data_IF_943294650242
#
_entry.id   IF_943294650242
#
_cell.length_a   1.000
_cell.length_b   1.000
_cell.length_c   1.000
_cell.angle_alpha   90.00
_cell.angle_beta   90.00
_cell.angle_gamma   90.00
#
_symmetry.space_group_name_H-M   'P 1'
#
loop_
_entity.id
_entity.type
_entity.pdbx_description
1 polymer ?
#
# COMPACT_ATOMS: atom_id res chain seq x y z
N UNK A 1 -9.48 44.99 59.08
CA UNK A 1 -8.99 42.96 59.15
C UNK A 1 -9.52 42.59 58.05
N UNK A 2 -10.44 43.03 57.47
CA UNK A 2 -10.58 41.96 55.73
C UNK A 2 -9.35 42.08 54.91
N UNK A 3 -8.67 43.51 54.62
CA UNK A 3 -7.91 43.47 53.48
C UNK A 3 -6.35 43.08 53.98
N UNK A 4 -5.74 43.34 54.92
CA UNK A 4 -4.76 42.46 55.74
C UNK A 4 -4.77 40.96 55.15
N UNK A 5 -6.17 40.18 55.50
CA UNK A 5 -6.05 39.03 55.38
C UNK A 5 -5.95 38.24 53.90
N UNK A 6 -6.18 39.19 53.35
CA UNK A 6 -6.11 39.37 51.62
C UNK A 6 -5.43 39.20 50.89
N UNK A 7 -4.38 40.31 51.83
CA UNK A 7 -2.97 40.42 51.30
C UNK A 7 -1.95 38.89 51.75
N UNK A 8 -2.06 38.82 52.55
CA UNK A 8 -1.71 37.37 53.47
C UNK A 8 -1.88 36.27 52.74
N UNK A 9 -3.02 36.09 51.93
CA UNK A 9 -3.79 34.81 51.17
C UNK A 9 -2.41 34.98 50.17
N UNK A 10 -2.51 35.95 49.22
CA UNK A 10 -2.03 36.59 47.85
C UNK A 10 -0.48 36.00 47.81
N UNK A 11 0.50 36.23 48.77
CA UNK A 11 1.43 37.13 49.31
C UNK A 11 1.77 35.04 49.18
N UNK A 12 1.00 34.51 50.31
CA UNK A 12 1.37 32.96 50.43
C UNK A 12 1.30 32.11 49.20
N UNK A 13 0.08 31.89 48.47
CA UNK A 13 0.30 31.92 47.07
C UNK A 13 1.22 31.88 45.98
N UNK A 14 2.14 33.39 46.30
CA UNK A 14 3.25 33.52 45.20
C UNK A 14 4.22 32.92 46.05
N UNK A 15 4.51 32.89 47.32
CA UNK A 15 5.62 31.97 47.85
C UNK A 15 5.68 30.62 47.42
N UNK A 16 4.34 29.79 47.32
CA UNK A 16 4.42 28.45 47.42
C UNK A 16 4.27 28.51 45.77
N UNK A 17 3.86 29.05 44.56
CA UNK A 17 4.05 29.22 43.37
C UNK A 17 5.98 29.23 43.50
N UNK A 18 6.60 30.24 43.63
CA UNK A 18 7.59 30.69 43.09
C UNK A 18 8.83 29.34 43.32
N UNK A 19 8.15 28.69 45.35
CA UNK A 19 8.78 27.55 45.52
C UNK A 19 8.59 26.51 44.64
N UNK A 20 7.26 25.95 44.41
CA UNK A 20 7.33 24.94 43.57
C UNK A 20 7.45 24.87 42.26
N UNK A 21 8.24 26.14 41.41
CA UNK A 21 9.00 26.53 40.17
C UNK A 21 10.49 26.37 40.40
N UNK A 22 10.63 26.69 41.64
CA UNK A 22 12.01 26.31 41.85
C UNK A 22 12.65 24.94 42.20
N UNK A 23 11.58 23.87 42.65
CA UNK A 23 11.65 23.15 42.79
C UNK A 23 11.51 21.91 41.34
N UNK A 24 10.85 22.34 40.90
CA UNK A 24 11.09 21.60 39.34
C UNK A 24 12.05 22.31 38.66
N UNK A 25 12.97 23.85 38.64
CA UNK A 25 13.64 23.93 38.21
C UNK A 25 14.90 23.00 38.99
N UNK A 26 14.99 22.97 40.05
CA UNK A 26 16.26 22.12 41.03
C UNK A 26 16.35 20.67 40.44
N UNK A 27 14.70 19.80 40.41
CA UNK A 27 14.78 18.91 39.74
C UNK A 27 15.01 18.36 38.32
N UNK A 28 15.01 19.57 37.77
CA UNK A 28 15.26 19.05 35.68
C UNK A 28 16.59 19.65 36.26
N UNK A 29 17.63 20.28 36.31
CA UNK A 29 18.89 20.60 36.87
C UNK A 29 19.78 19.21 37.50
N UNK A 30 19.28 18.69 38.36
CA UNK A 30 19.77 17.43 39.18
C UNK A 30 19.27 16.35 38.00
N UNK A 31 18.20 16.16 37.33
CA UNK A 31 17.84 14.89 36.32
C UNK A 31 19.00 15.48 35.30
N UNK A 32 19.39 16.21 34.57
CA UNK A 32 20.33 17.04 34.09
C UNK A 32 21.44 16.61 33.87
N UNK A 33 21.83 16.96 35.41
CA UNK A 33 23.53 16.63 35.72
C UNK A 33 22.82 15.41 36.48
N UNK A 34 22.32 14.82 36.72
CA UNK A 34 22.77 13.28 36.74
C UNK A 34 23.14 12.85 35.33
N UNK A 35 22.02 12.77 34.31
CA UNK A 35 22.28 12.01 33.27
C UNK A 35 23.41 12.33 32.54
N UNK A 36 23.88 13.52 32.79
CA UNK A 36 25.06 14.04 31.96
C UNK A 36 26.69 13.64 32.91
N UNK A 37 26.13 12.68 33.95
CA UNK A 37 27.43 12.40 34.71
C UNK A 37 27.28 11.37 35.32
N UNK A 38 26.44 10.39 34.71
CA UNK A 38 26.00 9.06 35.04
C UNK A 38 26.40 8.33 34.11
N UNK A 39 26.57 8.51 32.66
CA UNK A 39 26.67 7.38 31.38
C UNK A 39 28.12 6.48 31.29
N UNK A 40 28.46 6.16 32.39
CA UNK A 40 29.19 5.60 32.63
C UNK A 40 29.45 4.85 33.66
N UNK A 41 29.26 3.16 33.81
CA UNK A 41 29.39 2.36 35.06
C UNK A 41 28.12 1.57 35.48
N UNK A 42 27.99 0.26 35.18
CA UNK A 42 26.62 -0.31 35.85
C UNK A 42 25.19 -0.61 35.28
N UNK A 43 25.57 -1.55 34.12
CA UNK A 43 24.18 -2.44 33.81
C UNK A 43 24.04 -3.91 33.97
N UNK A 44 23.49 -4.61 34.79
CA UNK A 44 23.58 -6.22 34.96
C UNK A 44 23.18 -6.96 33.88
N UNK A 45 24.29 -7.79 33.38
CA UNK A 45 24.06 -8.83 32.33
C UNK A 45 22.85 -9.94 32.30
N UNK A 46 21.85 -9.48 31.14
CA UNK A 46 21.42 -10.73 31.15
C UNK A 46 20.95 -10.51 29.28
N UNK A 47 21.53 -11.19 28.53
CA UNK A 47 21.13 -11.67 27.50
C UNK A 47 20.16 -10.72 26.72
N UNK A 48 21.08 -10.02 25.83
CA UNK A 48 20.57 -9.13 24.62
C UNK A 48 21.72 -9.72 23.79
N UNK A 49 21.38 -10.85 22.28
CA UNK A 49 22.91 -11.39 21.76
C UNK A 49 21.24 -11.03 20.43
N UNK A 50 22.11 -10.25 19.25
CA UNK A 50 21.21 -10.52 18.10
C UNK A 50 20.93 -8.97 17.98
N UNK A 51 21.25 -7.64 18.13
CA UNK A 51 20.83 -6.55 17.74
C UNK A 51 22.22 -5.98 17.22
N UNK A 52 22.56 -6.18 16.20
CA UNK A 52 23.91 -5.17 15.81
C UNK A 52 22.68 -4.02 15.18
N UNK A 53 23.51 -2.80 15.60
CA UNK A 53 22.77 -2.06 14.44
C UNK A 53 23.13 -1.75 13.55
N UNK A 54 21.91 -1.49 12.34
CA UNK A 54 21.84 -1.78 11.21
C UNK A 54 22.76 -0.41 10.71
N UNK A 55 23.80 -0.76 9.81
CA UNK A 55 24.16 0.71 9.71
C UNK A 55 23.46 1.41 8.37
N UNK A 56 23.53 3.00 8.82
CA UNK A 56 23.13 3.78 7.48
C UNK A 56 23.47 3.41 6.03
N UNK A 57 22.32 2.89 5.04
CA UNK A 57 23.00 2.51 3.99
C UNK A 57 23.38 3.75 3.22
N UNK A 58 25.16 3.20 2.59
CA UNK A 58 25.29 4.48 1.84
C UNK A 58 25.05 3.76 0.48
N UNK A 59 24.56 4.99 -0.63
CA UNK A 59 24.29 4.38 -1.74
C UNK A 59 25.50 4.00 -2.65
N UNK A 60 26.21 3.19 -2.50
CA UNK A 60 27.48 2.28 -2.85
C UNK A 60 27.49 2.97 -4.47
N UNK A 61 28.37 3.66 -4.65
CA UNK A 61 28.39 4.02 -5.91
C UNK A 61 30.33 3.16 -6.34
N UNK A 62 29.83 1.85 -7.01
CA UNK A 62 31.24 0.89 -7.07
C UNK A 62 30.54 0.03 -8.32
N UNK A 63 31.43 0.31 -9.23
CA UNK A 63 31.09 -0.39 -10.83
C UNK A 63 30.98 -1.79 -10.51
N UNK A 64 29.62 -2.55 -10.64
CA UNK A 64 28.83 -3.56 -11.21
C UNK A 64 27.67 -2.77 -11.81
N UNK A 65 27.59 -3.35 -13.35
CA UNK A 65 26.69 -3.04 -14.14
C UNK A 65 25.42 -2.44 -13.71
N UNK A 66 25.24 -1.73 -12.98
CA UNK A 66 23.79 -1.25 -12.72
C UNK A 66 22.90 -1.43 -13.96
N UNK A 67 21.93 -2.62 -13.18
CA UNK A 67 20.63 -2.88 -14.07
C UNK A 67 19.79 -1.75 -13.52
N UNK A 68 19.77 -1.09 -14.75
CA UNK A 68 18.74 0.44 -14.39
C UNK A 68 17.64 0.51 -13.26
N UNK A 69 17.65 0.81 -12.04
CA UNK A 69 16.53 0.81 -11.21
C UNK A 69 15.28 1.89 -12.02
N UNK A 70 14.09 1.20 -11.34
CA UNK A 70 12.89 2.08 -11.92
C UNK A 70 13.23 3.65 -12.08
N UNK A 71 12.48 4.35 -12.71
CA UNK A 71 12.58 5.81 -12.40
C UNK A 71 11.54 5.74 -12.11
N UNK A 72 10.96 6.72 -11.54
CA UNK A 72 9.64 7.38 -11.16
C UNK A 72 8.52 7.66 -12.09
N UNK A 73 7.61 6.98 -12.17
CA UNK A 73 6.45 6.92 -12.92
C UNK A 73 5.31 7.84 -12.63
N UNK A 74 5.00 8.60 -14.15
CA UNK A 74 4.82 9.76 -14.35
C UNK A 74 3.21 9.60 -15.18
N UNK A 75 2.05 10.65 -14.96
CA UNK A 75 1.12 10.27 -15.60
C UNK A 75 1.66 11.48 -16.84
N UNK A 76 1.17 10.84 -17.93
CA UNK A 76 1.41 11.78 -19.18
C UNK A 76 0.05 11.42 -20.13
N UNK A 77 -0.57 12.94 -20.00
CA UNK A 77 -2.28 12.40 -20.89
C UNK A 77 -3.28 11.27 -20.14
N UNK A 78 -3.19 10.65 -21.12
CA UNK A 78 -3.96 8.85 -20.58
C UNK A 78 -3.02 7.89 -20.51
N UNK A 79 -1.61 8.09 -20.54
CA UNK A 79 -0.76 7.20 -20.31
C UNK A 79 0.12 7.28 -19.07
N UNK A 80 0.69 5.94 -18.58
CA UNK A 80 2.01 6.13 -17.44
C UNK A 80 3.19 6.06 -18.34
N UNK A 81 3.82 7.08 -17.75
CA UNK A 81 5.30 7.09 -18.32
C UNK A 81 6.34 6.93 -17.16
N UNK A 82 7.56 6.78 -18.03
CA UNK A 82 9.06 6.89 -16.80
C UNK A 82 9.33 8.47 -17.43
N UNK A 83 10.51 8.61 -16.76
CA UNK A 83 11.74 9.71 -16.98
C UNK A 83 12.17 9.63 -18.58
N UNK A 84 12.11 8.50 -19.60
CA UNK A 84 12.41 8.77 -20.61
C UNK A 84 11.01 9.02 -21.44
N UNK A 85 10.21 9.19 -21.17
CA UNK A 85 8.98 9.31 -21.74
C UNK A 85 8.41 8.04 -22.42
N UNK A 86 8.99 6.75 -22.15
CA UNK A 86 8.55 5.65 -22.42
C UNK A 86 6.83 5.16 -21.98
N UNK A 87 6.08 4.91 -22.73
CA UNK A 87 4.81 4.29 -22.17
C UNK A 87 4.95 2.77 -21.47
N UNK A 88 4.80 2.90 -20.28
CA UNK A 88 4.66 1.75 -19.10
C UNK A 88 3.62 1.35 -18.75
N UNK A 89 3.67 -0.11 -19.07
CA UNK A 89 2.51 -0.76 -18.92
C UNK A 89 2.59 -1.93 -17.63
N UNK A 90 1.96 -1.46 -16.64
CA UNK A 90 2.24 -2.46 -15.41
C UNK A 90 1.59 -3.50 -15.74
N UNK A 91 2.51 -4.77 -15.53
CA UNK A 91 1.95 -5.88 -15.24
C UNK A 91 2.53 -6.66 -14.49
N UNK A 92 1.77 -7.27 -13.57
CA UNK A 92 2.20 -7.53 -11.81
C UNK A 92 1.62 -8.86 -11.54
N UNK A 93 1.77 -9.06 -10.37
CA UNK A 93 1.29 -10.12 -9.63
C UNK A 93 0.83 -9.36 -8.02
N UNK A 94 -0.09 -10.04 -7.42
CA UNK A 94 -0.23 -9.75 -5.99
C UNK A 94 0.11 -10.84 -5.07
N UNK A 95 0.90 -10.57 -4.14
CA UNK A 95 1.18 -11.39 -3.04
C UNK A 95 0.06 -11.72 -2.18
N UNK A 96 -0.07 -12.73 -0.97
CA UNK A 96 -0.67 -12.20 0.69
C UNK A 96 0.04 -10.82 0.94
N UNK A 97 -0.90 -10.45 1.98
CA UNK A 97 -0.28 -10.23 2.89
C UNK A 97 1.31 -10.03 3.51
N UNK A 98 2.14 -9.19 3.54
CA UNK A 98 3.91 -9.37 3.86
C UNK A 98 3.99 -10.32 5.25
N UNK A 99 2.91 -9.80 6.41
CA UNK A 99 3.07 -10.68 7.40
C UNK A 99 2.79 -11.60 7.93
N UNK A 100 1.45 -12.04 6.60
CA UNK A 100 1.28 -13.51 6.46
C UNK A 100 2.07 -14.10 5.69
N UNK A 101 2.76 -13.85 4.70
CA UNK A 101 3.89 -15.03 4.29
C UNK A 101 5.08 -14.82 5.33
N UNK A 102 5.14 -13.99 5.94
CA UNK A 102 6.14 -14.18 7.36
C UNK A 102 6.14 -15.20 8.18
N UNK A 103 4.74 -15.18 8.81
CA UNK A 103 4.06 -16.41 9.36
C UNK A 103 4.12 -17.58 8.85
N UNK A 104 3.87 -17.76 7.68
CA UNK A 104 4.62 -19.00 6.75
C UNK A 104 5.84 -18.97 6.40
N UNK A 105 6.49 -18.75 6.72
CA UNK A 105 8.05 -18.11 6.37
C UNK A 105 8.49 -18.17 5.04
N UNK A 106 7.73 -17.61 4.37
CA UNK A 106 7.73 -17.32 2.76
C UNK A 106 8.08 -15.79 2.61
N UNK A 107 8.25 -14.74 3.75
CA UNK A 107 8.61 -13.88 3.02
C UNK A 107 10.34 -13.45 2.74
N UNK A 108 10.61 -13.60 1.58
CA UNK A 108 12.22 -12.97 1.54
C UNK A 108 12.38 -12.85 0.23
N UNK A 109 13.65 -12.80 -0.64
CA UNK A 109 13.52 -12.16 -1.71
C UNK A 109 13.41 -13.34 -2.74
N UNK A 110 13.82 -14.00 -2.75
CA UNK A 110 13.31 -15.14 -2.95
C UNK A 110 12.00 -15.81 -3.97
N UNK A 111 11.12 -15.32 -3.20
CA UNK A 111 9.57 -15.57 -2.97
C UNK A 111 9.23 -14.33 -4.78
N UNK A 112 10.14 -13.00 -4.08
CA UNK A 112 9.57 -11.71 -5.48
C UNK A 112 10.60 -12.24 -6.75
N UNK A 113 11.58 -12.82 -6.27
CA UNK A 113 12.54 -12.92 -7.85
C UNK A 113 11.73 -14.52 -8.70
N UNK A 114 10.55 -14.92 -7.92
CA UNK A 114 9.55 -16.11 -8.67
C UNK A 114 8.79 -15.24 -9.39
N UNK A 115 8.69 -14.15 -8.86
CA UNK A 115 7.26 -13.10 -9.55
C UNK A 115 8.10 -12.77 -10.54
N UNK A 116 9.68 -11.68 -10.42
CA UNK A 116 10.05 -11.47 -11.34
C UNK A 116 10.83 -12.04 -12.33
N UNK A 117 10.69 -13.38 -12.72
CA UNK A 117 11.66 -14.49 -13.40
C UNK A 117 9.98 -14.80 -14.63
N UNK A 118 9.03 -14.77 -13.58
CA UNK A 118 7.34 -14.62 -14.02
C UNK A 118 7.39 -13.75 -15.11
N UNK A 119 8.14 -12.92 -15.34
CA UNK A 119 8.53 -11.52 -16.18
C UNK A 119 7.23 -10.29 -15.26
N UNK A 120 7.09 -10.38 -14.31
CA UNK A 120 6.23 -9.14 -13.52
C UNK A 120 7.36 -8.02 -13.62
N UNK A 121 6.24 -7.00 -13.73
CA UNK A 121 7.40 -5.72 -13.74
C UNK A 121 6.57 -4.62 -12.24
N UNK A 122 5.79 -5.45 -11.81
CA UNK A 122 5.08 -4.68 -10.68
C UNK A 122 4.74 -5.82 -9.63
N UNK A 123 5.10 -5.37 -8.32
CA UNK A 123 4.37 -6.29 -7.39
C UNK A 123 3.86 -5.49 -6.41
N UNK A 124 2.17 -5.82 -6.09
CA UNK A 124 1.12 -4.83 -5.25
C UNK A 124 1.32 -5.69 -3.98
N UNK A 125 1.63 -4.98 -2.91
CA UNK A 125 1.79 -5.22 -1.91
C UNK A 125 0.47 -4.69 -0.73
N UNK A 126 -0.73 -5.68 -1.05
CA UNK A 126 -1.68 -5.18 0.34
C UNK A 126 -1.36 -5.39 1.58
N UNK A 127 -1.72 -4.48 2.51
CA UNK A 127 -1.23 -4.14 3.61
C UNK A 127 -3.18 -4.14 4.49
N UNK A 128 -3.34 -4.96 5.10
CA UNK A 128 -4.22 -5.02 5.85
C UNK A 128 -4.50 -4.25 7.11
N UNK A 129 -5.71 -3.66 7.17
CA UNK A 129 -5.60 -2.65 8.28
C UNK A 129 -5.22 -3.51 9.80
N UNK A 130 -6.00 -4.39 9.68
CA UNK A 130 -6.03 -5.71 11.19
C UNK A 130 -4.74 -6.31 11.46
N UNK A 131 -3.70 -6.31 10.25
CA UNK A 131 -2.59 -6.44 10.20
C UNK A 131 -1.98 -5.31 10.58
N UNK A 132 -1.62 -4.52 9.72
CA UNK A 132 -1.04 -3.05 10.23
C UNK A 132 -1.00 -2.53 11.86
N UNK A 133 -2.08 -2.89 11.94
CA UNK A 133 -2.38 -2.08 13.93
C UNK A 133 -1.41 -3.67 14.52
N UNK A 134 -1.32 -4.89 14.49
CA UNK A 134 -1.21 -6.12 15.42
C UNK A 134 0.51 -5.70 15.30
N UNK A 135 1.31 -4.90 14.33
CA UNK A 135 2.64 -4.89 14.39
C UNK A 135 3.12 -3.09 14.18
N UNK A 136 2.83 -2.78 15.40
CA UNK A 136 3.13 -0.94 15.21
C UNK A 136 4.59 -0.81 14.64
N UNK A 137 5.38 -1.72 14.23
CA UNK A 137 6.79 -1.63 13.55
C UNK A 137 6.60 -2.11 12.18
N UNK A 138 5.21 -2.70 11.62
CA UNK A 138 4.99 -3.22 10.19
C UNK A 138 5.51 -2.47 9.12
N UNK A 139 5.26 -1.32 8.97
CA UNK A 139 5.95 -0.46 8.27
C UNK A 139 7.75 -0.93 7.44
N UNK A 140 8.37 -0.62 8.98
CA UNK A 140 10.18 -0.91 8.70
C UNK A 140 10.19 -2.66 9.23
N UNK A 141 9.55 -3.41 9.42
CA UNK A 141 9.80 -4.74 9.50
C UNK A 141 9.04 -5.32 8.17
N UNK A 142 8.23 -4.88 7.00
CA UNK A 142 7.44 -5.59 6.12
C UNK A 142 7.92 -4.97 5.24
N UNK A 143 6.82 -3.62 4.80
CA UNK A 143 6.75 -2.44 3.65
C UNK A 143 8.27 -2.33 3.31
N UNK A 144 9.06 -1.54 4.05
CA UNK A 144 10.36 -1.27 3.91
C UNK A 144 11.58 -2.10 3.15
N UNK A 145 11.29 -3.26 3.90
CA UNK A 145 12.54 -4.80 3.12
C UNK A 145 11.92 -4.98 1.95
N UNK A 146 10.46 -5.68 1.75
CA UNK A 146 9.60 -5.63 0.51
C UNK A 146 9.53 -4.36 -0.75
N UNK A 147 9.80 -3.28 -0.34
CA UNK A 147 9.71 -2.18 -1.43
C UNK A 147 11.23 -2.61 -1.94
N UNK A 148 12.38 -2.87 -0.89
CA UNK A 148 14.16 -2.65 -1.26
C UNK A 148 13.92 -3.98 -1.89
N UNK A 149 13.45 -5.34 -2.23
CA UNK A 149 13.86 -6.08 -2.84
C UNK A 149 12.94 -6.17 -4.05
N UNK A 150 12.18 -5.50 -3.84
CA UNK A 150 11.08 -5.09 -5.90
C UNK A 150 12.04 -4.05 -6.28
N UNK A 151 12.83 -3.08 -5.68
CA UNK A 151 13.59 -2.24 -6.14
C UNK A 151 14.67 -2.91 -6.98
N UNK A 152 15.48 -3.68 -5.65
CA UNK A 152 16.66 -4.44 -6.50
C UNK A 152 16.25 -5.62 -7.29
N UNK A 153 14.87 -5.79 -7.68
CA UNK A 153 14.76 -6.56 -8.95
C UNK A 153 14.13 -6.36 -10.69
N UNK A 154 14.42 -4.46 -10.10
CA UNK A 154 14.04 -4.04 -10.81
C UNK A 154 12.46 -4.05 -11.23
N UNK A 155 11.45 -3.72 -10.33
CA UNK A 155 10.42 -3.80 -10.47
C UNK A 155 9.63 -2.56 -9.54
N UNK A 156 8.39 -2.07 -9.82
CA UNK A 156 7.77 -1.17 -9.32
C UNK A 156 6.98 -2.16 -7.67
N UNK A 157 6.62 -1.35 -6.77
CA UNK A 157 5.61 -1.38 -5.67
C UNK A 157 4.59 -0.41 -5.96
N UNK A 158 3.43 -1.27 -5.30
CA UNK A 158 1.88 -0.30 -5.50
C UNK A 158 2.27 -1.18 -3.89
N UNK A 159 2.03 0.03 -3.03
CA UNK A 159 1.34 -0.37 -1.72
C UNK A 159 0.02 -0.21 -1.49
N UNK A 160 -0.71 -0.97 -1.08
CA UNK A 160 -2.15 -0.71 -1.21
C UNK A 160 -3.05 -1.06 0.32
N UNK A 161 -3.69 0.33 0.27
CA UNK A 161 -4.14 0.05 1.68
C UNK A 161 -5.51 -0.81 2.01
N UNK A 162 -5.35 -2.01 2.41
CA UNK A 162 -6.41 -3.38 1.76
C UNK A 162 -7.85 -3.49 2.47
N UNK A 163 -8.23 -1.86 2.36
CA UNK A 163 -10.09 -1.86 3.29
C UNK A 163 -10.94 -2.29 2.18
N UNK A 164 -11.64 -3.25 2.26
CA UNK A 164 -13.09 -3.44 1.37
C UNK A 164 -14.34 -2.86 1.90
N UNK A 165 -15.00 -1.44 1.80
CA UNK A 165 -15.99 -0.59 2.72
C UNK A 165 -15.67 0.95 2.54
N UNK A 166 -16.54 1.23 3.41
CA UNK A 166 -16.98 2.89 3.21
C UNK A 166 -15.97 3.29 4.56
N UNK A 167 -14.96 3.80 3.89
CA UNK A 167 -14.02 4.41 4.92
C UNK A 167 -14.16 5.72 5.77
N UNK A 168 -15.72 6.00 5.27
CA UNK A 168 -15.65 7.63 6.06
C UNK A 168 -16.89 7.10 7.18
N UNK A 169 -17.55 5.86 7.29
CA UNK A 169 -18.78 5.12 8.02
C UNK A 169 -18.32 3.88 8.87
N UNK A 170 -16.75 3.64 8.08
CA UNK A 170 -16.68 2.23 9.26
C UNK A 170 -17.51 0.87 8.64
N UNK A 171 -18.75 0.88 7.51
CA UNK A 171 -19.57 0.56 7.20
C UNK A 171 -19.30 -0.82 6.44
N UNK A 172 -19.41 -2.04 6.17
CA UNK A 172 -19.22 -2.64 5.12
C UNK A 172 -19.02 -4.42 5.92
N UNK A 173 -19.35 -5.07 4.99
CA UNK A 173 -19.27 -6.77 5.53
C UNK A 173 -18.21 -7.19 5.73
N UNK A 174 -17.23 -6.26 5.39
CA UNK A 174 -15.83 -7.21 5.19
C UNK A 174 -14.29 -6.03 5.59
N UNK A 175 -15.26 -5.39 6.36
CA UNK A 175 -14.40 -3.92 7.08
C UNK A 175 -14.18 -4.42 8.35
N UNK A 176 -12.81 -4.48 8.64
CA UNK A 176 -12.15 -5.32 9.98
C UNK A 176 -12.55 -4.38 11.30
N UNK A 177 -12.86 -4.98 11.91
CA UNK A 177 -12.93 -4.66 13.60
C UNK A 177 -12.60 -4.21 14.38
N UNK A 178 -11.26 -3.06 14.51
CA UNK A 178 -9.92 -2.85 14.96
C UNK A 178 -9.82 -1.50 15.77
N UNK A 179 -11.45 -1.13 16.20
CA UNK A 179 -11.45 -0.22 17.08
C UNK A 179 -11.00 1.41 16.63
N UNK A 180 -10.52 1.17 15.87
CA UNK A 180 -10.18 2.58 15.03
C UNK A 180 -10.81 2.66 14.07
N UNK A 181 -11.32 4.58 13.59
CA UNK A 181 -11.76 4.70 12.50
C UNK A 181 -11.18 5.01 11.27
N UNK A 182 -11.94 3.85 10.19
CA UNK A 182 -11.02 3.68 9.02
C UNK A 182 -10.32 4.79 8.59
N UNK A 183 -10.82 6.25 8.17
CA UNK A 183 -10.50 7.01 7.99
C UNK A 183 -9.17 7.56 8.88
N UNK A 184 -9.46 7.70 9.82
CA UNK A 184 -8.30 8.05 10.84
C UNK A 184 -7.20 7.17 10.69
N UNK A 185 -7.10 6.21 10.25
CA UNK A 185 -6.26 4.63 10.34
C UNK A 185 -5.59 5.31 8.77
N UNK A 186 -6.55 5.58 8.00
CA UNK A 186 -5.77 5.78 6.85
C UNK A 186 -5.06 7.12 6.20
N UNK A 187 -5.74 7.99 6.85
CA UNK A 187 -5.12 9.42 7.13
C UNK A 187 -3.28 8.97 7.90
N UNK A 188 -3.60 8.53 8.96
CA UNK A 188 -2.60 8.05 9.69
C UNK A 188 -1.14 7.27 9.27
N UNK A 189 -1.77 6.06 8.09
CA UNK A 189 -1.35 5.38 7.13
C UNK A 189 -0.38 6.05 6.37
N UNK A 190 -1.51 6.64 5.57
CA UNK A 190 -0.29 7.55 4.41
C UNK A 190 0.16 8.66 4.95
N UNK A 191 0.28 9.49 5.94
CA UNK A 191 0.92 10.27 6.53
C UNK A 191 2.50 9.29 6.51
N UNK A 192 2.44 8.10 7.17
CA UNK A 192 3.92 7.48 7.34
C UNK A 192 4.66 7.26 6.33
N UNK A 193 3.27 6.40 5.56
CA UNK A 193 4.08 5.66 4.37
C UNK A 193 4.28 6.55 3.36
N UNK A 194 3.50 7.40 2.88
CA UNK A 194 4.30 8.54 2.20
C UNK A 194 5.56 9.78 2.36
N UNK A 195 5.38 9.77 3.66
CA UNK A 195 6.87 10.16 4.21
C UNK A 195 7.96 9.41 4.22
N UNK A 196 7.81 8.21 4.43
CA UNK A 196 8.99 7.14 4.60
C UNK A 196 9.37 6.76 3.03
N UNK A 197 8.44 6.96 2.19
CA UNK A 197 8.91 6.26 0.96
C UNK A 197 9.07 7.50 -0.44
N UNK A 198 8.98 8.89 -0.12
CA UNK A 198 8.69 10.00 -0.83
C UNK A 198 10.08 10.46 -1.73
N UNK A 199 11.28 9.54 -1.57
CA UNK A 199 12.39 9.12 -2.20
C UNK A 199 12.50 8.34 -3.11
N UNK A 200 11.84 7.28 -2.82
CA UNK A 200 11.22 5.95 -3.71
C UNK A 200 10.97 5.79 -5.27
N UNK A 201 11.48 6.30 -6.17
CA UNK A 201 11.34 6.31 -7.69
C UNK A 201 10.35 5.21 -7.83
N UNK A 202 10.29 3.80 -6.94
CA UNK A 202 9.77 2.76 -7.93
C UNK A 202 8.14 2.34 -7.19
N UNK A 203 8.44 3.37 -6.37
CA UNK A 203 6.99 3.01 -4.96
C UNK A 203 5.57 3.89 -5.71
N UNK A 204 4.46 3.25 -5.50
CA UNK A 204 3.16 3.83 -6.37
C UNK A 204 2.12 3.55 -5.22
N UNK A 205 1.65 4.83 -4.67
CA UNK A 205 0.73 4.72 -3.34
C UNK A 205 -1.13 4.18 -4.21
N UNK A 206 -1.55 3.24 -3.15
CA UNK A 206 -2.77 2.69 -4.28
C UNK A 206 -3.84 3.05 -2.53
N UNK A 207 -4.77 4.34 -3.00
CA UNK A 207 -4.93 5.02 -1.63
C UNK A 207 -5.97 3.98 -0.65
N UNK A 208 -6.84 3.15 -1.24
CA UNK A 208 -7.94 2.36 -0.77
C UNK A 208 -8.38 1.39 -1.65
N UNK A 209 -8.69 0.16 -1.43
CA UNK A 209 -8.45 -1.18 -2.13
C UNK A 209 -9.69 -1.47 -2.66
N UNK A 210 -11.11 -1.53 -1.83
CA UNK A 210 -11.82 -1.69 -2.84
C UNK A 210 -13.46 -0.56 -1.99
N UNK A 211 -13.39 0.58 -2.30
CA UNK A 211 -14.55 1.89 -1.85
C UNK A 211 -15.51 1.14 -1.97
N UNK A 212 -16.08 0.67 -0.99
CA UNK A 212 -17.93 -0.17 -1.38
C UNK A 212 -18.68 0.68 -0.32
N UNK A 213 -20.24 0.95 -0.85
CA UNK A 213 -21.81 1.27 -0.18
C UNK A 213 -21.17 2.76 0.29
N UNK A 214 -20.44 3.85 -0.74
CA UNK A 214 -19.84 4.75 -0.51
C UNK A 214 -20.27 5.44 -1.91
N UNK A 215 -21.00 6.72 -2.48
CA UNK A 215 -21.41 7.42 -3.49
C UNK A 215 -20.00 7.90 -4.38
N UNK A 216 -20.13 8.27 -5.50
CA UNK A 216 -19.28 8.88 -5.90
C UNK A 216 -18.85 10.54 -5.67
N UNK A 217 -19.83 11.01 -5.34
CA UNK A 217 -19.02 12.34 -4.28
C UNK A 217 -18.45 12.20 -3.01
N UNK A 218 -19.08 11.88 -2.40
CA UNK A 218 -18.32 11.04 -0.82
C UNK A 218 -17.01 10.59 -1.07
N UNK A 219 -16.45 9.42 -2.58
CA UNK A 219 -15.19 8.88 -2.55
C UNK A 219 -14.52 10.19 -3.28
N UNK A 220 -14.84 10.59 -3.98
CA UNK A 220 -14.09 11.68 -4.69
C UNK A 220 -13.78 12.94 -3.68
N UNK A 221 -14.59 13.59 -2.98
CA UNK A 221 -14.00 14.33 -1.72
C UNK A 221 -12.62 13.49 -0.93
N UNK A 222 -13.48 12.26 -0.77
CA UNK A 222 -12.37 11.54 0.79
C UNK A 222 -10.85 11.10 -0.31
N UNK A 223 -11.10 10.55 -1.51
CA UNK A 223 -9.78 10.47 -2.37
C UNK A 223 -8.75 11.96 -2.51
N UNK A 224 -10.09 12.95 -2.90
CA UNK A 224 -8.79 14.13 -3.49
C UNK A 224 -8.33 14.69 -1.83
N UNK A 225 -8.70 14.40 -0.31
CA UNK A 225 -7.96 14.89 0.42
C UNK A 225 -7.02 13.36 0.93
N UNK A 226 -6.77 12.49 0.88
CA UNK A 226 -5.86 11.31 0.82
C UNK A 226 -4.80 11.59 -0.09
N UNK A 227 -4.99 11.84 -1.39
CA UNK A 227 -4.09 12.27 -2.20
C UNK A 227 -3.34 13.68 -2.01
N UNK A 228 -4.11 14.70 -1.19
CA UNK A 228 -3.40 15.85 -0.78
C UNK A 228 -2.38 15.52 0.09
N UNK A 229 -3.13 14.53 1.14
CA UNK A 229 -2.23 14.49 2.74
C UNK A 229 -0.83 13.67 1.93
N UNK A 230 -1.07 12.65 1.12
CA UNK A 230 0.10 12.41 0.50
C UNK A 230 1.03 13.50 -0.23
N UNK A 231 0.43 14.43 -1.02
CA UNK A 231 1.71 15.93 -1.35
C UNK A 231 2.00 16.11 -0.43
N UNK A 232 1.12 16.69 0.43
CA UNK A 232 1.73 17.37 2.17
C UNK A 232 3.06 16.79 2.31
N UNK A 233 3.36 15.64 2.21
CA UNK A 233 4.39 14.62 3.07
C UNK A 233 5.69 14.74 2.06
N UNK A 234 5.20 15.43 0.75
CA UNK A 234 6.53 15.77 -0.23
C UNK A 234 6.88 14.72 -1.33
N UNK A 235 5.63 13.71 -1.32
CA UNK A 235 5.64 12.65 -2.12
C UNK A 235 5.16 12.64 -3.29
N UNK A 236 6.10 13.05 -4.43
CA UNK A 236 5.67 13.21 -5.82
C UNK A 236 5.59 11.83 -6.39
N UNK A 237 5.27 11.02 -6.02
CA UNK A 237 5.34 8.97 -6.89
C UNK A 237 3.47 9.71 -7.29
N UNK A 238 3.58 8.59 -8.33
CA UNK A 238 2.42 8.51 -8.56
C UNK A 238 1.13 7.59 -7.57
N UNK A 239 -0.13 7.98 -7.48
CA UNK A 239 -1.21 7.90 -6.86
C UNK A 239 -2.07 7.30 -7.50
N UNK A 240 -2.88 6.09 -7.16
CA UNK A 240 -3.53 4.90 -7.72
C UNK A 240 -5.07 5.14 -6.94
N UNK A 241 -5.77 5.75 -7.75
CA UNK A 241 -7.64 5.89 -7.01
C UNK A 241 -8.45 4.87 -7.52
N UNK A 242 -8.97 4.38 -6.89
CA UNK A 242 -9.90 3.27 -6.84
C UNK A 242 -10.99 3.57 -7.58
N UNK A 243 -12.03 2.98 -7.91
CA UNK A 243 -13.05 3.23 -8.62
C UNK A 243 -14.27 3.10 -7.27
N UNK A 244 -16.03 3.21 -7.45
CA UNK A 244 -16.37 2.96 -6.42
C UNK A 244 -17.25 1.83 -6.80
N UNK A 245 -18.10 1.16 -5.94
CA UNK A 245 -18.47 -0.41 -5.54
C UNK A 245 -17.65 -1.62 -5.98
N UNK A 246 -16.51 -1.44 -4.81
CA UNK A 246 -15.71 -2.22 -5.05
C UNK A 246 -14.65 -2.28 -5.33
N UNK A 247 -14.01 -0.91 -6.11
CA UNK A 247 -13.05 -0.33 -7.03
C UNK A 247 -13.93 -0.77 -8.72
N UNK A 248 -14.79 -1.24 -8.95
CA UNK A 248 -15.18 -1.48 -10.12
C UNK A 248 -15.12 -0.40 -10.89
N UNK A 249 -16.31 0.57 -10.36
CA UNK A 249 -16.75 1.71 -11.42
C UNK A 249 -16.13 2.96 -11.59
N UNK A 250 -15.56 3.16 -12.50
CA UNK A 250 -14.91 4.73 -12.96
C UNK A 250 -15.27 5.56 -13.06
N UNK A 251 -16.81 5.35 -13.93
CA UNK A 251 -17.81 6.53 -14.10
C UNK A 251 -17.38 7.33 -13.91
N UNK A 252 -17.57 7.91 -12.85
CA UNK A 252 -17.29 9.31 -12.14
C UNK A 252 -16.43 10.25 -12.04
N UNK A 253 -15.02 8.93 -12.67
CA UNK A 253 -14.10 10.01 -13.14
C UNK A 253 -14.58 11.59 -14.30
N UNK A 254 -15.36 10.72 -15.19
CA UNK A 254 -15.72 11.24 -16.97
C UNK A 254 -15.61 13.03 -15.75
N UNK A 255 -16.10 12.97 -15.07
CA UNK A 255 -17.03 14.54 -14.62
C UNK A 255 -16.43 15.28 -13.45
N UNK A 256 -15.44 14.57 -12.53
CA UNK A 256 -14.85 14.62 -11.84
C UNK A 256 -13.78 13.84 -11.59
N UNK A 257 -12.60 14.04 -12.43
CA UNK A 257 -11.29 13.18 -12.06
C UNK A 257 -10.63 14.38 -10.91
N UNK A 258 -9.60 13.61 -9.87
CA UNK A 258 -9.06 14.13 -8.89
C UNK A 258 -7.81 15.21 -9.53
N UNK A 259 -8.08 16.43 -8.93
CA UNK A 259 -7.44 17.26 -9.31
C UNK A 259 -5.86 17.23 -8.51
N UNK A 260 -4.90 16.21 -9.37
CA UNK A 260 -3.28 15.90 -9.34
C UNK A 260 -3.12 15.14 -10.75
N UNK A 261 -1.87 15.90 -11.00
CA UNK A 261 -1.29 15.73 -11.93
C UNK A 261 -0.47 14.36 -12.48
N UNK A 262 -0.84 13.34 -11.48
CA UNK A 262 0.13 12.16 -11.07
C UNK A 262 -0.95 11.38 -10.25
N UNK A 263 -1.88 11.08 -11.18
CA UNK A 263 -3.13 10.52 -10.65
C UNK A 263 -3.56 9.17 -11.51
N UNK A 264 -3.28 7.73 -11.39
CA UNK A 264 -4.19 6.74 -12.09
C UNK A 264 -5.12 6.13 -11.20
N UNK A 265 -5.89 5.25 -12.34
CA UNK A 265 -7.22 4.56 -12.01
C UNK A 265 -7.33 3.38 -11.57
N UNK A 266 -7.85 2.71 -10.39
CA UNK A 266 -8.14 1.49 -9.98
C UNK A 266 -9.17 0.88 -11.26
N UNK A 267 -9.19 -0.38 -11.28
CA UNK A 267 -10.85 -1.53 -11.20
C UNK A 267 -10.61 -2.67 -11.24
N UNK A 268 -11.66 -3.04 -10.52
CA UNK A 268 -11.31 -4.47 -10.10
C UNK A 268 -12.47 -4.86 -11.13
N UNK A 269 -12.13 -6.60 -11.74
CA UNK A 269 -12.98 -6.83 -12.38
C UNK A 269 -12.77 -8.62 -12.51
N UNK A 270 -13.92 -9.01 -11.81
CA UNK A 270 -13.81 -10.80 -12.32
C UNK A 270 -14.71 -11.08 -12.80
N UNK A 271 -15.00 -12.11 -12.80
CA UNK A 271 -15.78 -13.04 -13.60
C UNK A 271 -17.36 -13.21 -13.82
N UNK A 272 -17.85 -12.71 -12.80
CA UNK A 272 -19.52 -12.11 -12.11
C UNK A 272 -19.55 -10.84 -12.92
N UNK A 273 -18.37 -10.05 -13.72
CA UNK A 273 -19.00 -9.08 -14.22
C UNK A 273 -19.13 -8.80 -15.52
N UNK A 274 -19.84 -8.67 -16.37
CA UNK A 274 -20.36 -8.92 -17.37
C UNK A 274 -19.71 -7.57 -18.46
N UNK A 275 -18.93 -8.72 -19.62
CA UNK A 275 -18.55 -7.72 -20.15
C UNK A 275 -19.04 -6.82 -20.97
N UNK A 276 -20.23 -6.61 -21.14
CA UNK A 276 -20.93 -5.68 -21.61
C UNK A 276 -21.10 -4.32 -21.10
N UNK A 277 -20.19 -4.42 -19.77
CA UNK A 277 -20.49 -2.73 -19.17
C UNK A 277 -18.94 -2.72 -19.03
N UNK A 278 -17.95 -3.24 -19.27
CA UNK A 278 -16.30 -3.02 -18.86
C UNK A 278 -16.17 -1.72 -19.74
N UNK A 279 -16.58 -1.12 -20.89
CA UNK A 279 -16.70 -0.10 -21.29
C UNK A 279 -17.34 1.15 -20.76
N UNK A 280 -18.28 1.05 -20.02
CA UNK A 280 -19.33 1.99 -19.28
C UNK A 280 -18.33 2.15 -18.16
N UNK A 281 -18.22 1.38 -17.29
CA UNK A 281 -17.60 1.28 -16.14
C UNK A 281 -15.88 1.72 -15.84
N UNK A 282 -14.92 1.54 -16.86
CA UNK A 282 -13.50 1.81 -16.90
C UNK A 282 -12.63 1.68 -18.21
N UNK A 283 -13.83 1.14 -18.99
CA UNK A 283 -12.63 1.28 -20.33
C UNK A 283 -12.66 2.59 -21.10
N UNK A 284 -13.80 3.17 -21.11
CA UNK A 284 -13.76 4.62 -21.72
C UNK A 284 -13.20 5.95 -20.87
N UNK A 285 -12.75 5.26 -19.71
CA UNK A 285 -11.76 6.50 -19.00
C UNK A 285 -10.60 6.34 -19.72
N UNK A 286 -9.91 5.09 -19.97
CA UNK A 286 -8.55 4.72 -20.23
C UNK A 286 -8.26 5.77 -21.61
N UNK A 287 -9.36 6.51 -22.37
CA UNK A 287 -9.34 7.27 -23.36
C UNK A 287 -8.71 8.49 -23.21
N UNK A 288 -8.97 9.53 -21.52
CA UNK A 288 -8.12 10.17 -21.13
C UNK A 288 -7.81 10.12 -20.07
N UNK A 289 -7.75 9.20 -19.26
CA UNK A 289 -6.76 9.19 -17.79
C UNK A 289 -6.77 7.74 -17.89
N UNK A 290 -4.87 7.22 -17.23
CA UNK A 290 -4.58 6.39 -17.31
C UNK A 290 -5.27 5.37 -16.28
N UNK A 291 -5.82 3.81 -16.40
CA UNK A 291 -6.54 3.03 -15.73
C UNK A 291 -5.36 2.20 -15.58
N UNK A 292 -5.46 1.53 -14.56
CA UNK A 292 -4.67 -0.09 -14.28
C UNK A 292 -5.92 -0.84 -13.52
N UNK A 293 -6.02 -1.92 -13.89
CA UNK A 293 -6.88 -3.45 -13.46
C UNK A 293 -6.13 -3.73 -12.25
N UNK A 294 -6.25 -3.28 -10.86
CA UNK A 294 -5.13 -3.94 -9.83
C UNK A 294 -5.61 -4.95 -9.06
N UNK A 295 -6.66 -5.52 -9.49
CA UNK A 295 -7.14 -6.98 -9.28
C UNK A 295 -8.03 -7.90 -10.39
N UNK A 296 -7.18 -8.49 -10.41
CA UNK A 296 -8.32 -9.83 -11.58
C UNK A 296 -8.33 -11.30 -11.25
N UNK A 297 -8.74 -11.88 -12.01
CA UNK A 297 -8.62 -13.64 -11.52
C UNK A 297 -9.61 -14.25 -11.74
N UNK A 298 -9.30 -15.46 -11.54
CA UNK A 298 -10.50 -16.59 -11.89
C UNK A 298 -10.43 -18.02 -10.71
N UNK A 299 -11.33 -18.99 -10.59
CA UNK A 299 -11.30 -19.87 -10.32
C UNK A 299 -12.15 -20.69 -11.22
N UNK A 300 -11.02 -22.19 -11.87
CA UNK A 300 -11.88 -23.13 -12.89
C UNK A 300 -11.54 -24.27 -12.53
N UNK A 301 -10.34 -24.72 -11.18
CA UNK A 301 -10.83 -26.34 -10.82
C UNK A 301 -10.90 -26.67 -9.65
N UNK A 302 -11.57 -25.42 -8.37
CA UNK A 302 -12.45 -25.75 -7.56
C UNK A 302 -13.71 -24.77 -7.71
N UNK A 303 -14.25 -24.96 -8.36
CA UNK A 303 -15.58 -23.74 -8.65
C UNK A 303 -16.60 -24.43 -7.81
N UNK A 304 -16.66 -25.87 -7.21
CA UNK A 304 -17.91 -26.53 -6.26
C UNK A 304 -17.51 -25.86 -4.97
N UNK A 305 -16.54 -26.05 -4.36
CA UNK A 305 -15.93 -25.32 -3.21
C UNK A 305 -15.20 -23.78 -2.67
N UNK A 306 -15.29 -23.29 -3.43
CA UNK A 306 -15.23 -21.91 -3.23
C UNK A 306 -16.58 -20.98 -2.45
N UNK A 307 -16.08 -20.48 -1.57
CA UNK A 307 -17.49 -19.66 -1.13
C UNK A 307 -17.52 -18.54 -2.08
N UNK A 308 -16.94 -17.89 -2.82
CA UNK A 308 -16.42 -16.14 -3.79
C UNK A 308 -16.62 -16.59 -5.21
N UNK A 309 -18.35 -16.99 -4.98
CA UNK A 309 -18.90 -17.85 -6.63
C UNK A 309 -18.82 -16.41 -7.80
N UNK A 310 -18.36 -15.05 -7.36
CA UNK A 310 -18.15 -14.34 -8.21
C UNK A 310 -16.44 -14.30 -8.61
N UNK A 311 -15.81 -15.03 -8.19
CA UNK A 311 -14.66 -15.54 -8.75
C UNK A 311 -14.54 -16.73 -9.88
N UNK A 312 -16.00 -17.63 -9.93
CA UNK A 312 -15.86 -18.75 -10.51
C UNK A 312 -16.00 -18.35 -12.24
N UNK A 313 -15.14 -18.60 -12.99
CA UNK A 313 -14.62 -18.39 -14.66
C UNK A 313 -14.26 -19.45 -15.12
N UNK A 314 -13.24 -18.98 -16.52
CA UNK A 314 -12.19 -19.84 -17.24
C UNK A 314 -11.48 -18.89 -18.30
N UNK A 315 -10.42 -19.22 -18.27
CA UNK A 315 -9.22 -19.04 -19.57
C UNK A 315 -10.31 -18.53 -20.54
N UNK A 316 -11.21 -18.95 -21.01
CA UNK A 316 -12.30 -19.02 -22.40
C UNK A 316 -12.65 -17.87 -22.96
N UNK A 317 -13.90 -18.60 -21.46
CA UNK A 317 -15.25 -16.69 -21.43
C UNK A 317 -14.71 -15.78 -20.33
N UNK A 318 -13.87 -15.89 -19.69
CA UNK A 318 -13.41 -14.95 -18.95
C UNK A 318 -11.92 -14.14 -19.54
N UNK A 319 -10.55 -15.24 -19.07
CA UNK A 319 -9.38 -14.66 -19.23
C UNK A 319 -8.72 -13.91 -20.30
N UNK A 320 -9.20 -14.85 -21.93
CA UNK A 320 -8.57 -14.45 -22.75
C UNK A 320 -9.51 -13.02 -23.14
N UNK A 321 -10.90 -13.00 -23.73
CA UNK A 321 -12.00 -12.00 -23.68
C UNK A 321 -10.85 -10.56 -22.76
N UNK A 322 -11.18 -11.39 -21.21
CA UNK A 322 -10.70 -10.00 -20.59
C UNK A 322 -9.15 -9.16 -20.99
N UNK A 323 -8.07 -9.86 -20.89
CA UNK A 323 -6.94 -9.45 -21.18
C UNK A 323 -6.45 -8.97 -22.50
N UNK A 324 -7.43 -9.20 -24.00
CA UNK A 324 -7.48 -9.17 -25.04
C UNK A 324 -8.13 -7.39 -24.87
N UNK A 325 -8.83 -7.31 -24.00
CA UNK A 325 -9.68 -5.90 -24.05
C UNK A 325 -8.50 -5.25 -23.29
N UNK A 326 -8.39 -5.55 -22.58
CA UNK A 326 -7.01 -4.93 -21.42
C UNK A 326 -5.63 -4.26 -22.42
N UNK A 327 -5.50 -5.14 -23.48
CA UNK A 327 -4.12 -5.07 -24.24
C UNK A 327 -4.53 -4.15 -25.44
N UNK A 328 -6.18 -3.97 -25.68
CA UNK A 328 -6.94 -2.74 -26.93
C UNK A 328 -6.82 -1.44 -26.23
N UNK A 329 -6.93 -1.65 -25.21
CA UNK A 329 -7.44 -0.68 -24.04
C UNK A 329 -6.03 0.19 -23.52
N UNK A 330 -4.65 -0.78 -24.11
CA UNK A 330 -3.84 0.00 -22.82
C UNK A 330 -3.90 -0.16 -21.59
N UNK A 331 -4.55 -0.87 -21.09
CA UNK A 331 -4.31 -0.88 -19.74
C UNK A 331 -3.27 -2.16 -18.87
N UNK A 332 -3.01 -2.00 -17.89
CA UNK A 332 -2.31 -2.59 -17.21
C UNK A 332 -2.52 -3.49 -15.99
N UNK A 333 -2.28 -4.47 -15.74
CA UNK A 333 -2.99 -5.27 -14.54
C UNK A 333 -2.11 -5.99 -13.77
N UNK A 334 -2.91 -6.30 -12.68
CA UNK A 334 -1.78 -6.96 -11.71
C UNK A 334 -3.00 -8.02 -11.64
N UNK A 335 -2.59 -9.23 -11.37
CA UNK A 335 -3.07 -10.83 -10.96
C UNK A 335 -3.15 -11.15 -9.80
N UNK A 336 -4.29 -11.87 -8.89
CA UNK A 336 -4.47 -11.90 -7.63
C UNK A 336 -4.80 -13.45 -7.73
N UNK A 337 -4.34 -14.76 -6.84
CA UNK A 337 -3.19 -14.64 -6.26
C UNK A 337 -2.04 -15.22 -6.57
N UNK A 338 -0.76 -14.45 -6.26
CA UNK A 338 0.23 -15.41 -5.81
C UNK A 338 0.64 -16.24 -5.09
N UNK A 339 -0.15 -17.07 -4.49
CA UNK A 339 -0.76 -17.93 -3.69
C UNK A 339 -1.10 -19.45 -3.87
N UNK A 340 -1.51 -20.37 -2.94
CA UNK A 340 -1.95 -21.51 -2.91
C UNK A 340 -2.77 -21.69 -1.61
N UNK A 341 -3.20 -20.58 -0.89
CA UNK A 341 -4.56 -20.59 -0.35
C UNK A 341 -5.90 -19.15 -0.55
N UNK A 342 -5.01 -18.38 -0.84
CA UNK A 342 -5.92 -16.96 -1.29
C UNK A 342 -6.48 -17.04 -3.12
N UNK A 343 -7.70 -17.16 -2.87
CA UNK A 343 -8.36 -17.50 -3.87
C UNK A 343 -8.74 -16.09 -4.49
N UNK A 344 -8.40 -16.00 -5.89
CA UNK A 344 -8.06 -17.45 -6.76
C UNK A 344 -6.85 -17.93 -6.49
N UNK A 345 -6.37 -18.86 -6.19
CA UNK A 345 -5.11 -19.45 -5.75
C UNK A 345 -4.45 -19.50 -7.37
N UNK A 346 -3.01 -18.84 -7.40
CA UNK A 346 -2.06 -19.82 -8.70
C UNK A 346 -1.58 -20.73 -8.26
N UNK A 347 -1.42 -21.54 -7.19
CA UNK A 347 -0.63 -22.29 -6.92
C UNK A 347 -1.82 -23.50 -6.78
N UNK A 348 -0.80 -24.72 -6.83
CA UNK A 348 -1.67 -25.81 -6.47
C UNK A 348 -1.12 -26.21 -4.87
N UNK A 349 -0.28 -26.43 -4.55
CA UNK A 349 0.74 -25.74 -3.28
C UNK A 349 2.03 -25.05 -3.76
N UNK A 350 2.92 -25.01 -3.02
CA UNK A 350 3.94 -23.76 -3.79
C UNK A 350 5.26 -25.05 -4.48
N UNK A 351 4.90 -26.52 -3.98
CA UNK A 351 5.90 -27.20 -4.19
C UNK A 351 5.32 -28.30 -5.70
N UNK A 352 4.01 -28.03 -5.65
CA UNK A 352 3.29 -29.04 -6.75
C UNK A 352 3.03 -28.13 -8.11
N UNK A 353 3.21 -27.45 -8.49
CA UNK A 353 2.87 -25.99 -9.43
C UNK A 353 1.96 -25.50 -9.86
N UNK A 354 1.75 -24.85 -10.52
CA UNK A 354 0.80 -24.14 -10.93
C UNK A 354 -0.58 -24.40 -11.01
N UNK A 355 -1.89 -23.48 -10.72
CA UNK A 355 -3.12 -24.14 -10.77
C UNK A 355 -3.83 -23.64 -12.12
N UNK A 356 -4.62 -24.23 -13.50
CA UNK A 356 -4.88 -23.59 -14.65
C UNK A 356 -5.07 -21.93 -15.02
N UNK A 357 -5.43 -21.58 -13.82
CA UNK A 357 -5.22 -19.95 -13.71
C UNK A 357 -4.29 -19.30 -13.55
N UNK A 358 -3.02 -20.04 -12.58
CA UNK A 358 -2.12 -19.58 -12.61
C UNK A 358 -0.72 -20.03 -13.79
N UNK A 359 -0.64 -20.74 -14.22
CA UNK A 359 -0.68 -21.65 -15.58
C UNK A 359 -0.78 -20.35 -16.78
N UNK A 360 -1.92 -19.78 -16.79
CA UNK A 360 -2.55 -18.99 -18.04
C UNK A 360 -1.80 -17.29 -17.49
N UNK A 361 -1.86 -17.06 -16.07
CA UNK A 361 -0.89 -15.77 -15.85
C UNK A 361 0.44 -15.50 -16.16
N UNK A 362 1.19 -16.96 -15.18
CA UNK A 362 2.36 -17.05 -16.17
C UNK A 362 2.86 -16.51 -17.59
N UNK A 363 2.16 -17.49 -18.26
CA UNK A 363 2.26 -17.54 -19.44
C UNK A 363 1.92 -16.23 -20.90
N UNK A 364 1.33 -15.47 -19.88
CA UNK A 364 0.77 -14.31 -20.37
C UNK A 364 2.05 -12.82 -19.66
N UNK A 365 2.80 -13.14 -18.75
CA UNK A 365 3.27 -12.13 -18.03
C UNK A 365 4.71 -12.71 -19.23
N UNK A 366 5.42 -13.70 -19.07
CA UNK A 366 6.24 -14.48 -19.91
C UNK A 366 6.34 -14.23 -21.48
N UNK A 367 5.29 -13.44 -22.33
CA UNK A 367 4.73 -13.22 -23.40
C UNK A 367 5.05 -11.64 -23.70
N UNK A 368 4.50 -11.27 -22.45
CA UNK A 368 5.00 -9.66 -22.74
C UNK A 368 6.21 -9.35 -21.85
N UNK A 369 7.02 -9.93 -21.75
CA UNK A 369 8.84 -9.74 -20.92
C UNK A 369 9.67 -9.79 -22.65
N UNK A 370 9.24 -10.47 -23.39
CA UNK A 370 9.55 -10.69 -24.50
C UNK A 370 9.65 -9.99 -26.06
#
# INVERSE_FOLDING_TARGET
>A
MGDEMIIEKRINIIITVVMVVSSFAIAAYIISYHFLNNSEQDTPEIIASQYEALPDYPINRGSTQIGSVPTMLKVYENRITNDVNSNILLKGLMPPDLMVLNDQNRLNKAFFERMKSAGANVIRFPVHPDLWIKNADYLEDYIVPAVSWANELNMYAIIDLHYIGNILTGSGNEMPKIGIHPKELSEDFWAKVASRFKDSPNVIFEICNEPASINAEQWFNCARNLVELIRKQGAGQMVIVGGIQYSQNLSWVKEKPIPDNNVAYASHIYPAHNSSNWEGWFGDISAYKPVIVTEWGFIDENRNETKQQYLVGNKESYGIPFLNYLDEKNIGWVACWFDDTWEPEMFKDEESGYTNYGQFVIEKLEKSAR
#
